data_IF_279560356096
#
_entry.id   IF_279560356096
#
_cell.length_a   1.000
_cell.length_b   1.000
_cell.length_c   1.000
_cell.angle_alpha   90.00
_cell.angle_beta   90.00
_cell.angle_gamma   90.00
#
_symmetry.space_group_name_H-M   'P 1'
#
loop_
_entity.id
_entity.type
_entity.pdbx_description
1 polymer ?
#
# COMPACT_ATOMS: atom_id res chain seq x y z
N UNK A 1 33.85 -9.49 14.59
CA UNK A 1 33.33 -8.38 13.77
C UNK A 1 32.63 -8.23 12.73
N UNK A 2 31.91 -8.02 12.36
CA UNK A 2 31.53 -7.71 11.04
C UNK A 2 31.77 -6.11 10.32
N UNK A 3 32.72 -5.90 9.68
CA UNK A 3 33.00 -4.39 9.33
C UNK A 3 32.13 -3.75 8.36
N UNK A 4 30.56 -3.95 9.17
CA UNK A 4 29.79 -2.67 8.71
C UNK A 4 30.03 -1.27 9.11
N UNK A 5 29.60 -0.81 8.51
CA UNK A 5 29.31 1.19 8.65
C UNK A 5 28.43 0.99 9.82
N UNK A 6 28.57 1.58 10.75
CA UNK A 6 27.89 2.28 12.06
C UNK A 6 26.71 2.55 11.82
N UNK A 7 25.52 1.47 11.17
CA UNK A 7 24.26 2.34 11.05
C UNK A 7 23.37 2.71 11.80
N UNK A 8 22.98 4.05 11.86
CA UNK A 8 22.02 4.74 13.18
C UNK A 8 20.45 4.27 13.31
N UNK A 9 20.61 3.94 14.34
CA UNK A 9 18.84 2.96 14.70
C UNK A 9 18.14 3.90 14.32
N UNK A 10 17.98 5.29 14.44
CA UNK A 10 16.72 6.27 13.53
C UNK A 10 17.26 6.01 11.75
N UNK A 11 18.27 5.67 11.31
CA UNK A 11 17.98 4.92 9.13
C UNK A 11 16.58 3.83 9.49
N UNK A 12 17.22 2.97 9.98
CA UNK A 12 16.48 1.66 9.88
C UNK A 12 14.82 2.13 9.89
N UNK A 13 14.76 2.71 11.30
CA UNK A 13 13.52 3.01 11.53
C UNK A 13 12.45 4.20 10.79
N UNK A 14 13.06 5.12 10.36
CA UNK A 14 12.80 5.94 9.06
C UNK A 14 12.47 5.15 7.89
N UNK A 15 13.60 3.91 7.60
CA UNK A 15 12.75 3.53 6.29
C UNK A 15 11.66 2.52 6.28
N UNK A 16 11.66 1.58 7.59
CA UNK A 16 10.29 1.29 7.63
C UNK A 16 8.91 1.98 7.90
N UNK A 17 9.29 3.04 8.43
CA UNK A 17 8.45 4.40 8.77
C UNK A 17 7.41 4.86 6.65
N UNK A 18 8.61 5.03 6.19
CA UNK A 18 8.41 5.39 4.50
C UNK A 18 7.81 4.37 3.81
N UNK A 19 8.01 3.06 4.54
CA UNK A 19 7.45 1.72 3.64
C UNK A 19 6.08 1.72 4.37
N UNK A 20 5.83 2.05 5.75
CA UNK A 20 4.55 1.69 5.82
C UNK A 20 3.18 2.82 5.45
N UNK A 21 4.06 4.27 4.86
CA UNK A 21 2.94 5.21 4.28
C UNK A 21 2.98 4.76 2.94
N UNK A 22 3.70 3.64 2.39
CA UNK A 22 2.93 3.17 1.00
C UNK A 22 2.57 1.88 1.18
N UNK A 23 2.36 0.92 2.45
CA UNK A 23 1.89 -0.31 1.85
C UNK A 23 0.76 -0.20 2.66
N UNK A 24 0.58 0.62 3.59
CA UNK A 24 -1.22 0.54 4.51
C UNK A 24 -2.10 1.76 3.36
N UNK A 25 -3.15 0.80 3.09
CA UNK A 25 -4.25 1.38 2.97
C UNK A 25 -5.16 2.22 3.71
N UNK A 26 -5.13 1.63 4.97
CA UNK A 26 -5.98 2.88 5.70
C UNK A 26 -5.29 3.22 7.19
N UNK A 27 -5.73 4.12 8.05
CA UNK A 27 -4.84 4.99 9.35
C UNK A 27 -5.06 3.59 10.02
N UNK A 28 -5.68 3.17 10.63
CA UNK A 28 -5.62 1.95 11.28
C UNK A 28 -4.32 0.59 10.72
N UNK A 29 -4.46 1.08 9.75
CA UNK A 29 -3.15 -0.35 9.45
C UNK A 29 -2.21 0.05 9.67
N UNK A 30 -1.98 2.06 9.43
CA UNK A 30 -1.00 2.46 9.60
C UNK A 30 -0.64 2.52 10.93
N UNK A 31 -1.31 2.72 11.73
CA UNK A 31 -1.61 2.68 13.57
C UNK A 31 -1.01 1.54 13.73
N UNK A 32 -1.40 0.44 13.50
CA UNK A 32 -0.67 -0.95 14.07
C UNK A 32 0.37 -1.30 13.34
N UNK A 33 0.78 -0.75 12.38
CA UNK A 33 2.65 -0.88 11.42
C UNK A 33 3.00 -0.34 12.78
N UNK A 34 2.89 1.12 13.00
CA UNK A 34 3.53 2.21 14.05
C UNK A 34 3.67 1.51 15.76
N UNK A 35 2.73 0.91 15.79
CA UNK A 35 2.74 0.60 17.06
C UNK A 35 3.56 -1.03 17.12
N UNK A 36 4.03 -2.13 16.11
CA UNK A 36 5.03 -2.93 16.20
C UNK A 36 6.28 -2.37 16.44
N UNK A 37 6.61 -0.84 15.50
CA UNK A 37 7.65 -0.28 15.70
C UNK A 37 8.05 0.34 17.06
N UNK A 38 7.26 0.18 18.00
CA UNK A 38 6.84 0.75 19.25
C UNK A 38 7.22 2.32 19.74
N UNK A 39 6.34 3.15 18.67
CA UNK A 39 5.89 4.05 18.81
C UNK A 39 4.19 4.28 19.17
N UNK A 40 3.90 4.56 20.50
CA UNK A 40 2.57 5.06 21.06
C UNK A 40 2.51 5.35 20.36
N UNK A 41 3.02 6.48 19.97
CA UNK A 41 2.77 7.72 19.20
C UNK A 41 2.58 7.98 18.07
N UNK A 42 1.63 7.65 17.16
CA UNK A 42 1.50 7.69 15.86
C UNK A 42 1.43 9.18 15.53
N UNK A 43 1.24 9.41 15.97
CA UNK A 43 1.14 11.30 15.73
C UNK A 43 2.83 11.86 15.33
N UNK A 44 3.76 11.79 16.46
CA UNK A 44 5.13 12.40 16.27
C UNK A 44 5.56 11.14 14.60
N UNK A 45 5.02 10.05 14.47
CA UNK A 45 5.93 9.82 13.15
C UNK A 45 5.09 10.58 12.40
N UNK A 46 3.62 10.89 12.22
CA UNK A 46 3.19 11.85 11.48
C UNK A 46 3.90 12.92 10.92
N UNK A 47 4.07 13.68 11.88
CA UNK A 47 4.74 15.13 12.22
C UNK A 47 6.06 15.18 11.53
N UNK A 48 6.63 13.50 11.90
CA UNK A 48 8.24 13.80 11.48
C UNK A 48 8.45 13.22 10.27
N UNK A 49 7.43 12.16 9.56
CA UNK A 49 7.77 11.78 8.08
C UNK A 49 6.51 12.17 7.56
N UNK A 50 5.90 12.77 7.68
CA UNK A 50 4.00 12.66 7.04
C UNK A 50 4.24 14.40 6.32
N UNK A 51 5.40 14.80 6.25
CA UNK A 51 5.83 16.39 5.27
C UNK A 51 6.02 16.13 3.77
N UNK A 52 4.57 15.86 3.30
CA UNK A 52 4.42 15.88 1.54
C UNK A 52 4.79 17.79 1.66
N UNK A 53 5.80 17.10 0.22
CA UNK A 53 6.51 18.43 -0.51
C UNK A 53 5.75 19.24 -0.99
N UNK A 54 5.76 20.82 -1.33
CA UNK A 54 4.63 21.71 -1.35
C UNK A 54 4.04 21.38 -2.58
N UNK A 55 5.11 20.63 -4.27
CA UNK A 55 4.62 20.72 -5.52
C UNK A 55 3.68 18.95 -5.30
N UNK A 56 4.15 18.41 -4.44
CA UNK A 56 3.30 16.93 -4.09
C UNK A 56 2.02 17.41 -3.63
N UNK A 57 2.14 18.09 -2.72
CA UNK A 57 0.68 18.69 -2.55
C UNK A 57 -0.41 18.89 -3.33
N UNK A 58 0.65 20.03 -4.52
CA UNK A 58 -0.68 20.26 -5.74
C UNK A 58 -1.12 19.29 -6.45
N UNK A 59 0.00 18.46 -6.66
CA UNK A 59 -0.30 16.79 -7.62
C UNK A 59 -1.71 16.19 -6.63
N UNK A 60 -1.23 15.75 -5.62
CA UNK A 60 -2.32 15.21 -4.98
C UNK A 60 -3.73 15.87 -4.57
N UNK A 61 -3.34 17.07 -4.69
CA UNK A 61 -5.04 18.05 -4.29
C UNK A 61 -5.76 17.71 -5.77
N UNK A 62 -4.89 17.47 -7.03
CA UNK A 62 -5.40 17.74 -8.12
C UNK A 62 -5.82 16.19 -8.76
N UNK A 63 -5.27 15.32 -8.09
CA UNK A 63 -6.17 13.67 -7.99
C UNK A 63 -7.10 13.52 -7.54
N UNK A 64 -7.21 14.32 -6.35
CA UNK A 64 -8.82 13.58 -5.17
C UNK A 64 -9.66 14.84 -5.74
N UNK A 65 -9.61 15.49 -6.77
CA UNK A 65 -10.62 15.96 -7.43
C UNK A 65 -11.20 15.26 -8.55
N UNK A 66 -10.66 13.98 -8.81
CA UNK A 66 -10.93 12.99 -9.65
C UNK A 66 -11.95 11.88 -8.42
N UNK A 67 -13.23 11.39 -9.18
CA UNK A 67 -13.55 10.45 -8.25
C UNK A 67 -12.21 9.20 -8.49
N UNK A 68 -12.15 8.79 -7.31
CA UNK A 68 -11.59 7.04 -7.34
C UNK A 68 -12.26 6.39 -7.99
N UNK A 69 -12.12 6.11 -9.01
CA UNK A 69 -11.99 4.76 -9.81
C UNK A 69 -11.65 3.67 -9.33
N UNK A 70 -12.51 3.04 -8.24
CA UNK A 70 -12.24 1.61 -7.77
C UNK A 70 -12.02 0.76 -9.21
N UNK A 71 -10.88 0.25 -9.05
CA UNK A 71 -10.42 -0.43 -9.87
C UNK A 71 -10.97 -1.21 -11.11
N UNK A 72 -11.11 -0.96 -12.59
CA UNK A 72 -11.56 -1.38 -13.49
C UNK A 72 -11.77 -3.00 -13.17
N UNK A 73 -12.17 -3.19 -12.07
CA UNK A 73 -13.03 -4.99 -12.32
C UNK A 73 -13.93 -4.98 -13.18
N UNK A 74 -14.11 -4.74 -14.55
CA UNK A 74 -14.92 -4.91 -15.51
C UNK A 74 -15.45 -6.27 -15.20
N UNK A 75 -16.40 -6.40 -14.71
CA UNK A 75 -17.46 -7.69 -14.17
C UNK A 75 -17.54 -8.33 -15.78
N UNK A 76 -17.80 -7.67 -16.72
CA UNK A 76 -17.85 -8.62 -17.95
C UNK A 76 -16.34 -9.08 -18.40
N UNK A 77 -15.25 -8.80 -17.86
CA UNK A 77 -14.14 -9.15 -18.35
C UNK A 77 -13.86 -10.55 -17.03
N UNK A 78 -14.62 -10.03 -16.07
CA UNK A 78 -14.78 -11.37 -14.68
C UNK A 78 -15.42 -12.32 -15.18
N UNK A 79 -16.72 -12.04 -15.56
CA UNK A 79 -17.63 -13.15 -16.15
C UNK A 79 -17.53 -13.81 -17.43
N UNK A 80 -16.92 -13.15 -18.70
CA UNK A 80 -16.03 -14.61 -19.27
C UNK A 80 -14.96 -15.05 -19.30
N UNK A 81 -14.27 -14.59 -18.48
CA UNK A 81 -13.49 -15.89 -18.01
C UNK A 81 -13.63 -16.73 -17.05
N UNK A 82 -14.97 -17.05 -16.04
CA UNK A 82 -15.36 -17.33 -15.44
C UNK A 82 -16.39 -18.80 -16.42
N UNK A 83 -16.82 -18.37 -17.73
CA UNK A 83 -17.52 -18.88 -18.55
C UNK A 83 -16.80 -20.06 -19.53
N UNK A 84 -15.25 -19.42 -19.33
CA UNK A 84 -14.83 -20.31 -20.89
C UNK A 84 -14.34 -21.05 -19.54
N UNK A 85 -13.72 -20.67 -18.27
CA UNK A 85 -13.02 -22.12 -17.47
C UNK A 85 -14.20 -22.64 -17.28
N UNK A 86 -15.44 -22.70 -17.23
CA UNK A 86 -16.53 -23.81 -16.95
C UNK A 86 -16.39 -24.29 -18.44
N UNK A 87 -16.34 -24.04 -19.33
CA UNK A 87 -16.19 -24.36 -20.96
C UNK A 87 -15.28 -25.80 -20.82
N UNK A 88 -14.25 -25.26 -20.61
CA UNK A 88 -13.36 -26.30 -20.12
C UNK A 88 -12.89 -27.33 -19.59
N UNK A 89 -13.74 -27.17 -18.39
CA UNK A 89 -14.07 -28.04 -17.68
C UNK A 89 -15.14 -29.12 -17.84
N UNK A 90 -16.32 -28.59 -18.71
CA UNK A 90 -17.10 -30.24 -19.24
C UNK A 90 -16.67 -30.69 -20.76
N UNK A 91 -16.04 -29.76 -21.09
CA UNK A 91 -15.13 -30.74 -22.29
C UNK A 91 -13.94 -31.57 -21.80
N UNK A 92 -13.58 -31.39 -20.79
CA UNK A 92 -12.52 -32.57 -19.93
C UNK A 92 -13.22 -33.73 -19.75
N UNK A 93 -14.38 -33.79 -18.71
CA UNK A 93 -15.29 -34.27 -18.41
C UNK A 93 -16.26 -35.04 -19.03
N UNK A 94 -15.96 -34.63 -20.77
CA UNK A 94 -16.91 -35.83 -21.69
C UNK A 94 -15.75 -36.49 -22.48
N UNK A 95 -14.50 -36.70 -22.50
CA UNK A 95 -13.81 -37.43 -22.85
C UNK A 95 -12.96 -38.90 -22.02
#
# INVERSE_FOLDING_TARGET
MAGLPYFNPHSIRNTLTSLGQTLCQSPEEFKAWSQNLGHEHVMTTLYSYGHVQEPRQGEIMKQLKNPRTSGDLNVEDLAKAFAEVIAKQNKEDKT
#
